data_IF_320705064275
#
_entry.id   IF_320705064275
#
_cell.length_a   1.000
_cell.length_b   1.000
_cell.length_c   1.000
_cell.angle_alpha   90.00
_cell.angle_beta   90.00
_cell.angle_gamma   90.00
#
_symmetry.space_group_name_H-M   'P 1'
#
loop_
_entity.id
_entity.type
_entity.pdbx_description
1 polymer ?
#
# COMPACT_ATOMS: atom_id res chain seq x y z
N UNK A 1 12.04 -16.58 3.25
CA UNK A 1 10.65 -16.29 2.36
C UNK A 1 11.19 -14.80 1.97
N UNK A 2 11.76 -13.98 0.79
CA UNK A 2 11.46 -12.58 0.42
C UNK A 2 10.33 -12.13 0.67
N UNK A 3 9.81 -11.80 1.54
CA UNK A 3 8.50 -11.00 1.53
C UNK A 3 8.62 -10.12 0.38
N UNK A 4 7.74 -10.13 -0.67
CA UNK A 4 7.26 -9.26 -1.70
C UNK A 4 7.30 -7.70 -1.18
N UNK A 5 8.54 -6.87 -1.44
CA UNK A 5 8.79 -6.24 -0.52
C UNK A 5 7.45 -5.19 -0.01
N UNK A 6 7.32 -4.75 1.06
CA UNK A 6 6.19 -3.97 2.10
C UNK A 6 5.87 -3.33 0.73
N UNK A 7 4.59 -2.90 0.53
CA UNK A 7 3.66 -2.65 -0.19
C UNK A 7 3.63 -1.29 0.94
N UNK A 8 4.67 -0.78 1.58
CA UNK A 8 4.36 0.64 2.69
C UNK A 8 3.86 1.87 2.06
N UNK A 9 2.75 1.62 1.71
CA UNK A 9 1.64 3.17 1.47
C UNK A 9 2.59 3.57 2.68
N UNK A 10 3.13 5.23 2.21
CA UNK A 10 3.84 5.63 2.67
C UNK A 10 3.04 7.27 3.05
N UNK A 11 2.32 8.11 3.87
CA UNK A 11 2.04 9.50 4.03
C UNK A 11 3.08 10.30 3.45
N UNK A 12 2.94 11.39 2.61
CA UNK A 12 3.80 12.03 2.64
C UNK A 12 3.24 13.96 2.37
N UNK A 13 4.04 14.56 2.80
CA UNK A 13 3.55 15.92 2.64
C UNK A 13 2.94 16.58 1.62
N UNK A 14 4.08 16.38 0.18
CA UNK A 14 3.95 16.77 -1.00
C UNK A 14 4.30 15.49 -1.60
N UNK A 15 4.76 16.23 -3.32
CA UNK A 15 4.94 14.47 -3.69
C UNK A 15 6.37 15.26 -5.04
N UNK A 16 6.82 16.11 -4.46
CA UNK A 16 8.16 16.86 -5.25
C UNK A 16 9.04 15.61 -5.17
N UNK A 17 9.48 15.17 -4.32
CA UNK A 17 10.16 13.65 -4.63
C UNK A 17 10.02 12.87 -5.87
N UNK A 18 9.13 13.12 -6.53
CA UNK A 18 8.12 11.90 -7.72
C UNK A 18 8.33 13.22 -8.77
N UNK A 19 8.90 12.46 -10.25
CA UNK A 19 8.48 12.49 -11.43
C UNK A 19 7.07 11.98 -11.81
N UNK A 20 6.02 12.65 -12.43
CA UNK A 20 4.69 12.26 -12.38
C UNK A 20 5.18 12.24 -14.19
N UNK A 21 4.36 10.68 -14.32
CA UNK A 21 4.06 10.39 -15.54
C UNK A 21 3.47 9.92 -16.03
N UNK A 22 2.15 9.89 -15.48
CA UNK A 22 1.02 10.03 -15.85
C UNK A 22 -0.16 10.65 -14.68
N UNK A 23 -1.07 11.79 -15.15
CA UNK A 23 -2.20 11.63 -14.34
C UNK A 23 -3.54 11.77 -14.82
N UNK A 24 -4.20 10.49 -14.64
CA UNK A 24 -5.37 10.08 -15.09
C UNK A 24 -6.56 10.61 -14.50
N UNK A 25 -7.39 11.45 -15.34
CA UNK A 25 -8.46 12.18 -15.21
C UNK A 25 -7.97 13.47 -13.85
N UNK A 26 -7.27 14.29 -14.80
CA UNK A 26 -6.77 15.43 -13.86
C UNK A 26 -8.43 16.56 -12.71
N UNK A 27 -9.32 16.16 -13.79
CA UNK A 27 -10.57 16.95 -13.60
C UNK A 27 -11.32 15.52 -12.64
N UNK A 28 -11.60 16.76 -11.17
CA UNK A 28 -12.47 16.28 -10.66
C UNK A 28 -13.94 15.18 -11.30
N UNK A 29 -14.52 15.86 -11.88
CA UNK A 29 -16.02 15.90 -12.66
C UNK A 29 -15.81 14.27 -13.33
N UNK A 30 -14.37 14.08 -14.26
CA UNK A 30 -14.34 13.28 -14.62
C UNK A 30 -14.43 11.76 -13.87
N UNK A 31 -13.96 12.00 -12.89
CA UNK A 31 -14.11 10.50 -11.56
C UNK A 31 -14.99 9.93 -11.51
N UNK A 32 -16.39 10.08 -12.53
CA UNK A 32 -17.30 9.49 -12.12
C UNK A 32 -17.72 8.21 -12.93
N UNK A 33 -18.09 7.29 -12.50
CA UNK A 33 -18.03 6.00 -13.37
C UNK A 33 -19.40 5.31 -13.23
N UNK A 34 -19.76 5.32 -14.55
CA UNK A 34 -21.93 4.98 -14.87
C UNK A 34 -21.55 3.37 -14.85
N UNK A 35 -22.48 2.56 -14.23
CA UNK A 35 -23.10 1.75 -15.20
C UNK A 35 -23.96 1.57 -16.28
N UNK A 36 -23.89 1.01 -17.25
CA UNK A 36 -24.72 0.76 -18.32
C UNK A 36 -25.54 -0.22 -18.27
N UNK A 37 -26.30 0.54 -17.39
CA UNK A 37 -27.95 -1.42 -17.24
C UNK A 37 -28.48 -0.57 -18.56
N UNK A 38 -29.46 -1.59 -18.83
CA UNK A 38 -30.76 -1.65 -19.63
C UNK A 38 -31.55 -0.80 -18.80
N UNK A 39 -32.12 0.47 -19.07
CA UNK A 39 -33.28 0.84 -18.49
C UNK A 39 -33.26 1.18 -16.55
N UNK A 40 -33.44 2.47 -16.26
CA UNK A 40 -33.73 2.61 -15.13
C UNK A 40 -33.12 3.05 -13.87
N UNK A 41 -31.66 2.35 -13.80
CA UNK A 41 -30.86 2.17 -12.78
C UNK A 41 -29.34 3.06 -12.78
N UNK A 42 -29.70 4.12 -12.98
CA UNK A 42 -28.53 4.99 -12.79
C UNK A 42 -27.58 5.37 -11.23
N UNK A 43 -27.13 4.26 -11.98
CA UNK A 43 -26.11 3.87 -10.63
C UNK A 43 -24.80 4.33 -10.92
N UNK A 44 -24.30 5.62 -10.17
CA UNK A 44 -23.29 6.10 -10.88
C UNK A 44 -22.47 6.16 -9.23
N UNK A 45 -21.13 5.42 -9.28
CA UNK A 45 -19.68 5.78 -8.47
C UNK A 45 -18.63 6.87 -8.57
N UNK A 46 -18.83 7.52 -7.71
CA UNK A 46 -17.94 8.62 -7.79
C UNK A 46 -16.78 8.88 -6.93
N UNK A 47 -15.52 9.48 -7.19
CA UNK A 47 -14.22 9.03 -7.12
C UNK A 47 -13.87 10.49 -7.01
N UNK A 48 -14.44 11.29 -7.09
CA UNK A 48 -14.09 12.66 -7.27
C UNK A 48 -13.59 13.42 -5.99
N UNK A 49 -12.99 12.89 -4.75
CA UNK A 49 -12.77 12.67 -3.88
C UNK A 49 -10.94 12.16 -3.62
N UNK A 50 -10.74 11.47 -5.42
CA UNK A 50 -9.28 10.95 -5.12
C UNK A 50 -8.66 11.74 -6.53
N UNK A 51 -7.50 12.22 -6.19
CA UNK A 51 -6.40 12.19 -7.13
C UNK A 51 -5.50 11.21 -6.77
N UNK A 52 -5.41 10.34 -7.98
CA UNK A 52 -4.59 9.42 -8.71
C UNK A 52 -3.65 10.10 -9.41
N UNK A 53 -2.27 9.48 -9.31
CA UNK A 53 -1.14 9.65 -9.93
C UNK A 53 0.11 9.02 -10.27
N UNK A 54 0.70 8.46 -11.31
CA UNK A 54 1.32 7.55 -11.80
C UNK A 54 2.44 8.23 -11.47
N UNK A 55 3.64 7.56 -11.25
CA UNK A 55 5.42 9.00 -10.92
C UNK A 55 5.96 7.62 -10.85
N UNK A 56 7.72 8.30 -10.85
CA UNK A 56 8.75 7.54 -10.58
C UNK A 56 9.44 8.65 -9.49
N UNK A 57 9.89 7.75 -8.55
CA UNK A 57 10.71 8.82 -7.34
C UNK A 57 11.93 9.17 -7.45
N UNK A 58 12.19 10.53 -7.27
CA UNK A 58 13.25 11.35 -7.84
C UNK A 58 14.51 11.02 -6.45
N UNK A 59 15.42 10.32 -6.40
CA UNK A 59 16.25 10.27 -5.38
C UNK A 59 17.45 8.88 -5.37
N UNK A 60 18.47 9.06 -4.42
CA UNK A 60 19.43 8.19 -4.84
C UNK A 60 18.88 6.44 -4.50
N UNK A 61 19.20 5.48 -5.92
CA UNK A 61 18.62 4.66 -5.17
C UNK A 61 17.19 4.55 -6.04
N UNK A 62 16.79 5.35 -6.23
CA UNK A 62 15.55 5.17 -6.81
C UNK A 62 15.23 4.43 -8.30
N UNK A 63 16.34 4.18 -9.09
CA UNK A 63 16.24 3.87 -10.49
C UNK A 63 15.64 2.42 -9.96
N UNK A 64 14.67 1.83 -11.43
CA UNK A 64 13.96 1.43 -11.62
C UNK A 64 12.28 0.71 -10.35
N UNK A 65 12.60 1.50 -9.60
CA UNK A 65 10.72 2.29 -8.75
C UNK A 65 9.86 3.34 -10.09
N UNK A 66 8.44 2.61 -9.88
CA UNK A 66 7.54 3.35 -9.70
C UNK A 66 6.63 3.25 -8.29
N UNK A 67 6.11 4.78 -8.82
CA UNK A 67 5.08 4.99 -7.18
C UNK A 67 3.84 5.45 -8.18
N UNK A 68 2.78 4.70 -7.22
CA UNK A 68 1.57 5.16 -7.37
C UNK A 68 1.22 6.24 -6.27
N UNK A 69 0.57 7.53 -6.64
CA UNK A 69 0.23 8.21 -5.22
C UNK A 69 -0.82 8.84 -5.30
N UNK A 70 -1.42 8.77 -4.56
CA UNK A 70 -3.00 9.18 -3.65
C UNK A 70 -2.98 10.45 -2.93
N UNK A 71 -3.71 11.33 -2.83
CA UNK A 71 -4.55 12.40 -2.57
C UNK A 71 -5.95 12.08 -2.40
N UNK A 72 -6.27 12.38 -1.54
CA UNK A 72 -7.61 12.07 -0.89
C UNK A 72 -8.12 13.02 0.69
N UNK A 73 -9.24 13.11 1.23
CA UNK A 73 -9.64 13.79 2.38
C UNK A 73 -8.66 13.14 3.38
N UNK A 74 -7.49 12.48 3.59
CA UNK A 74 -6.72 11.55 4.52
C UNK A 74 -5.65 12.41 4.90
N UNK A 75 -5.17 13.16 3.30
CA UNK A 75 -3.74 13.78 3.20
C UNK A 75 -3.35 12.76 1.58
N UNK A 76 -1.77 13.30 1.53
CA UNK A 76 -0.89 12.39 0.33
C UNK A 76 -0.36 11.26 0.70
N UNK A 77 -0.61 10.20 -0.31
CA UNK A 77 0.43 8.66 0.06
C UNK A 77 0.74 8.68 -1.21
N UNK A 78 2.14 7.84 -0.68
CA UNK A 78 2.50 7.02 -1.84
C UNK A 78 3.05 5.86 -1.57
N UNK A 79 2.43 4.96 -2.57
CA UNK A 79 2.98 2.88 -2.49
C UNK A 79 3.94 3.05 -3.99
N UNK A 80 5.30 2.85 -3.27
CA UNK A 80 6.20 2.18 -4.43
C UNK A 80 6.40 0.99 -4.55
N UNK A 81 6.88 0.59 -5.57
CA UNK A 81 6.88 -0.74 -6.53
C UNK A 81 7.95 -1.07 -6.97
N UNK A 82 9.14 -2.16 -7.21
CA UNK A 82 9.82 -2.93 -7.89
C UNK A 82 9.38 -3.28 -9.37
N UNK A 83 10.11 -2.10 -10.73
CA UNK A 83 9.44 -2.84 -11.92
C UNK A 83 9.92 -3.98 -12.47
N UNK A 84 11.69 -4.42 -11.20
CA UNK A 84 12.04 -5.50 -11.28
C UNK A 84 11.12 -6.83 -10.94
N UNK A 85 10.04 -6.20 -10.40
CA UNK A 85 9.25 -7.65 -9.57
C UNK A 85 8.07 -7.84 -10.42
N UNK A 86 7.58 -6.78 -10.88
CA UNK A 86 6.48 -6.91 -11.53
C UNK A 86 6.28 -5.57 -12.38
N UNK A 87 6.15 -5.94 -14.02
CA UNK A 87 6.37 -4.64 -14.97
C UNK A 87 4.89 -3.75 -14.89
N UNK A 88 4.48 -3.33 -13.59
CA UNK A 88 3.21 -1.94 -13.56
C UNK A 88 2.97 -1.50 -14.47
N UNK A 89 4.18 -0.64 -14.58
CA UNK A 89 4.72 0.73 -15.08
C UNK A 89 4.22 0.48 -16.31
N UNK A 90 4.91 -0.22 -17.20
CA UNK A 90 4.02 -0.14 -18.50
C UNK A 90 3.52 -0.51 -18.89
N UNK A 91 2.33 -1.67 -17.95
CA UNK A 91 1.24 -2.17 -17.73
C UNK A 91 0.13 -1.17 -18.04
N UNK A 92 0.40 -0.25 -16.91
CA UNK A 92 -0.56 0.49 -16.75
C UNK A 92 0.15 2.02 -17.51
N UNK A 93 0.65 2.45 -17.95
CA UNK A 93 1.03 3.28 -19.04
C UNK A 93 0.82 3.39 -20.11
N UNK A 94 0.65 2.08 -20.66
CA UNK A 94 -0.27 1.39 -21.82
C UNK A 94 -1.80 1.84 -22.15
N UNK A 95 -2.73 1.42 -20.90
CA UNK A 95 -4.22 1.97 -20.73
C UNK A 95 -4.34 3.31 -21.32
N UNK A 96 -5.79 3.09 -21.21
CA UNK A 96 -6.52 4.47 -21.65
C UNK A 96 -6.81 5.62 -20.10
N UNK A 97 -6.65 6.34 -20.47
CA UNK A 97 -6.65 7.13 -18.83
C UNK A 97 -7.80 7.03 -18.04
N UNK A 98 -9.14 6.23 -18.30
CA UNK A 98 -9.94 6.04 -17.51
C UNK A 98 -9.58 4.72 -16.54
N UNK A 99 -8.91 3.66 -17.52
CA UNK A 99 -8.46 2.23 -17.10
C UNK A 99 -7.51 2.19 -15.85
N UNK A 100 -6.75 3.59 -16.71
CA UNK A 100 -4.93 3.72 -15.77
C UNK A 100 -5.85 4.29 -14.27
N UNK A 101 -6.89 5.40 -14.07
CA UNK A 101 -7.00 5.89 -13.27
C UNK A 101 -7.46 4.80 -12.35
N UNK A 102 -8.60 3.61 -12.62
CA UNK A 102 -9.37 2.80 -11.70
C UNK A 102 -8.19 2.13 -11.65
N UNK A 103 -7.47 1.46 -12.85
CA UNK A 103 -6.47 0.01 -12.29
C UNK A 103 -5.32 1.03 -11.16
N UNK A 104 -4.88 1.73 -10.97
CA UNK A 104 -4.09 2.59 -9.92
C UNK A 104 -4.59 2.86 -8.93
N UNK A 105 -5.85 3.11 -9.16
CA UNK A 105 -6.76 3.49 -7.64
C UNK A 105 -7.39 1.90 -6.61
N UNK A 106 -7.24 1.07 -7.65
CA UNK A 106 -7.73 -0.33 -6.89
C UNK A 106 -6.38 -0.86 -6.59
N UNK A 107 -5.19 -0.83 -6.95
CA UNK A 107 -4.34 -1.30 -6.54
C UNK A 107 -3.78 -0.84 -5.33
N UNK A 108 -3.93 0.65 -4.96
CA UNK A 108 -3.73 1.56 -3.98
C UNK A 108 -4.39 0.95 -2.82
N UNK A 109 -5.92 1.07 -3.35
CA UNK A 109 -6.60 0.69 -2.25
C UNK A 109 -6.57 -1.02 -1.76
N UNK A 110 -6.41 -1.70 -2.50
CA UNK A 110 -6.19 -2.99 -1.90
C UNK A 110 -4.88 -3.04 -1.77
N UNK A 111 -3.93 -2.58 -1.82
CA UNK A 111 -2.76 -2.57 -1.11
C UNK A 111 -2.89 -1.87 0.26
N UNK A 112 -3.66 -0.87 0.75
CA UNK A 112 -3.97 -0.22 1.96
C UNK A 112 -4.61 -1.26 2.94
N UNK A 113 -5.67 -2.22 2.00
CA UNK A 113 -6.72 -2.56 2.97
C UNK A 113 -5.78 -4.02 3.43
N UNK A 114 -4.94 -4.50 2.13
CA UNK A 114 -3.89 -5.50 2.77
C UNK A 114 -3.08 -5.11 4.08
N UNK A 115 -1.89 -3.59 3.90
CA UNK A 115 -1.61 -3.54 5.09
C UNK A 115 -2.18 -3.36 6.66
N UNK A 116 -3.71 -2.88 6.23
CA UNK A 116 -4.66 -2.81 7.72
C UNK A 116 -4.54 -3.95 8.18
N UNK A 117 -5.42 -5.01 7.28
CA UNK A 117 -4.92 -6.39 7.54
C UNK A 117 -4.05 -7.28 8.47
N UNK A 118 -2.60 -7.06 7.39
CA UNK A 118 -1.45 -7.69 8.01
C UNK A 118 -1.24 -6.87 9.86
N UNK A 119 -1.44 -5.69 9.56
CA UNK A 119 -1.21 -4.76 10.80
C UNK A 119 -2.40 -5.89 11.90
N UNK A 120 -3.42 -5.85 11.61
CA UNK A 120 -4.27 -6.01 12.50
C UNK A 120 -4.27 -7.76 12.76
N UNK A 121 -3.49 -8.70 11.88
CA UNK A 121 -3.28 -9.87 12.49
C UNK A 121 -1.73 -10.11 13.40
N UNK A 122 -0.95 -9.30 12.56
CA UNK A 122 0.04 -9.21 13.63
C UNK A 122 0.02 -8.49 15.00
N UNK A 123 -0.93 -7.78 15.18
CA UNK A 123 -1.38 -6.85 16.69
C UNK A 123 -2.06 -7.75 17.23
N UNK A 124 -2.99 -9.02 16.94
CA UNK A 124 -3.59 -10.02 17.24
C UNK A 124 -2.88 -10.98 17.98
N UNK A 125 -1.51 -11.70 16.87
CA UNK A 125 -0.09 -12.41 17.26
C UNK A 125 0.21 -12.00 18.76
N UNK A 126 0.66 -10.48 18.20
CA UNK A 126 1.39 -10.29 19.21
C UNK A 126 0.55 -10.04 21.28
N UNK A 127 -1.02 -9.80 20.69
CA UNK A 127 -1.93 -9.64 22.44
C UNK A 127 -1.60 -10.78 22.66
N UNK A 128 -2.21 -12.55 21.54
CA UNK A 128 -1.90 -13.76 22.22
C UNK A 128 -0.64 -13.84 22.95
N UNK A 129 -0.12 -14.01 21.95
CA UNK A 129 1.88 -14.03 22.80
C UNK A 129 2.13 -13.37 24.17
N UNK A 130 2.03 -12.64 24.33
CA UNK A 130 1.52 -11.29 25.97
C UNK A 130 0.46 -12.28 26.55
N UNK A 131 -0.43 -12.35 26.20
CA UNK A 131 -1.27 -13.70 26.90
C UNK A 131 -0.74 -15.03 27.97
N UNK A 132 -0.26 -15.26 26.35
CA UNK A 132 0.55 -16.17 26.95
C UNK A 132 2.01 -16.36 27.57
N UNK A 133 2.08 -15.11 27.96
CA UNK A 133 3.44 -14.87 28.20
C UNK A 133 4.69 -15.65 27.18
N UNK A 134 4.71 -15.31 26.11
CA UNK A 134 5.86 -15.54 25.27
C UNK A 134 6.22 -14.35 24.72
N UNK A 135 6.29 -13.56 25.24
CA UNK A 135 6.80 -11.91 24.95
C UNK A 135 8.48 -12.18 25.42
N UNK A 136 9.59 -11.92 24.97
CA UNK A 136 10.95 -12.33 25.28
C UNK A 136 11.70 -10.68 24.99
N UNK A 137 12.42 -10.40 26.34
CA UNK A 137 12.67 -9.34 25.50
C UNK A 137 15.16 -9.42 25.52
N UNK A 138 15.63 -9.13 24.56
CA UNK A 138 16.97 -9.80 24.98
C UNK A 138 17.92 -8.04 24.52
N UNK A 139 18.84 -7.74 25.57
CA UNK A 139 19.59 -6.66 25.21
C UNK A 139 20.78 -7.66 24.63
N UNK A 140 21.61 -6.86 23.70
CA UNK A 140 22.73 -7.00 22.85
C UNK A 140 23.31 -5.90 22.15
N UNK A 141 24.35 -5.86 22.46
CA UNK A 141 25.44 -4.46 21.95
C UNK A 141 23.90 -2.71 21.99
N UNK A 142 23.56 -3.16 23.36
CA UNK A 142 23.00 -1.57 23.53
C UNK A 142 21.61 -1.86 22.85
N UNK A 143 21.24 -2.61 22.71
CA UNK A 143 20.41 -2.29 21.84
C UNK A 143 19.14 -3.51 22.16
N UNK A 144 17.87 -3.16 22.70
CA UNK A 144 16.81 -4.04 23.03
C UNK A 144 16.07 -4.53 21.98
N UNK A 145 15.98 -6.17 22.13
CA UNK A 145 15.45 -7.07 20.62
C UNK A 145 14.09 -7.77 21.60
N UNK A 146 12.74 -7.64 20.83
CA UNK A 146 11.93 -8.49 21.57
C UNK A 146 10.90 -9.01 20.35
N UNK A 147 11.11 -10.12 20.71
CA UNK A 147 10.41 -11.46 20.01
C UNK A 147 9.50 -12.10 20.55
N UNK A 148 8.48 -13.29 19.60
CA UNK A 148 7.67 -14.00 20.03
C UNK A 148 8.29 -15.33 20.32
N UNK A 149 8.64 -15.43 21.36
CA UNK A 149 8.56 -17.51 21.47
C UNK A 149 7.52 -18.46 21.16
N UNK A 150 7.78 -19.41 19.83
CA UNK A 150 6.83 -20.25 19.29
C UNK A 150 6.49 -21.30 21.11
N UNK A 151 5.27 -21.63 20.77
CA UNK A 151 4.63 -22.66 21.80
C UNK A 151 6.29 -23.70 22.31
N UNK A 152 6.58 -23.93 21.51
CA UNK A 152 7.54 -25.10 21.49
C UNK A 152 8.73 -24.68 22.71
N UNK A 153 9.31 -23.18 22.18
CA UNK A 153 10.72 -22.84 22.48
C UNK A 153 9.87 -22.29 24.10
N UNK A 154 9.02 -21.77 24.47
CA UNK A 154 8.31 -21.82 25.73
C UNK A 154 8.29 -22.99 26.45
N UNK A 155 7.82 -24.21 25.89
CA UNK A 155 8.02 -25.44 26.53
C UNK A 155 9.04 -25.53 27.10
N UNK A 156 10.43 -25.36 26.24
CA UNK A 156 11.61 -26.13 26.96
C UNK A 156 11.97 -24.95 27.80
N UNK A 157 11.64 -23.97 27.94
CA UNK A 157 12.10 -22.92 28.87
C UNK A 157 11.89 -23.21 30.52
N UNK A 158 10.38 -24.26 30.54
CA UNK A 158 9.79 -24.25 31.63
C UNK A 158 10.24 -25.43 31.88
N UNK A 159 10.76 -26.37 31.34
CA UNK A 159 11.19 -27.51 32.15
C UNK A 159 12.89 -27.68 32.35
#
# INVERSE_FOLDING_TARGET
MSVIGHNHIRKVENFDAYEVLAHPLPSRDDRVFRRHEPEGSNVSITYASHDVRIARPTGIGSKGRMAILMHHGRGRFAIEFYESALPIAAALLSLPEREQYALAYAIFEQADECADGARAAEARRWADAFADGRIRKRRSGGKRYVHIETPAEKAIRLS
#
